data_IF_500044670940
#
_entry.id   IF_500044670940
#
_cell.length_a   1.000
_cell.length_b   1.000
_cell.length_c   1.000
_cell.angle_alpha   90.00
_cell.angle_beta   90.00
_cell.angle_gamma   90.00
#
_symmetry.space_group_name_H-M   'P 1'
#
loop_
_entity.id
_entity.type
_entity.pdbx_description
1 polymer ?
#
# COMPACT_ATOMS: atom_id res chain seq x y z
N UNK A 1 -47.46 -42.21 14.87
CA UNK A 1 -48.23 -40.78 14.86
C UNK A 1 -47.29 -39.57 13.98
N UNK A 2 -47.37 -39.21 12.82
CA UNK A 2 -45.95 -38.47 12.48
C UNK A 2 -46.57 -37.08 12.71
N UNK A 3 -46.13 -35.99 13.78
CA UNK A 3 -46.45 -34.92 14.13
C UNK A 3 -45.83 -34.04 13.13
N UNK A 4 -46.54 -33.72 12.12
CA UNK A 4 -46.78 -32.38 10.98
C UNK A 4 -45.74 -31.32 11.92
N UNK A 5 -44.69 -30.95 11.70
CA UNK A 5 -44.05 -29.57 12.46
C UNK A 5 -44.89 -28.83 11.44
N UNK A 6 -45.22 -27.74 11.91
CA UNK A 6 -46.34 -26.73 11.19
C UNK A 6 -45.58 -26.04 10.36
N UNK A 7 -46.03 -25.74 9.38
CA UNK A 7 -44.90 -25.31 7.79
C UNK A 7 -44.60 -24.36 8.30
N UNK A 8 -45.27 -23.17 8.89
CA UNK A 8 -44.57 -22.04 9.63
C UNK A 8 -43.34 -22.16 10.41
N UNK A 9 -42.84 -23.19 10.81
CA UNK A 9 -42.31 -23.08 11.58
C UNK A 9 -40.51 -23.67 10.58
N UNK A 10 -40.70 -24.31 9.40
CA UNK A 10 -39.87 -24.53 7.91
C UNK A 10 -39.32 -23.27 7.81
N UNK A 11 -40.65 -22.59 7.17
CA UNK A 11 -40.23 -21.29 6.96
C UNK A 11 -39.80 -19.86 7.48
N UNK A 12 -39.62 -20.04 8.87
CA UNK A 12 -39.28 -19.53 10.08
C UNK A 12 -37.41 -19.62 10.07
N UNK A 13 -37.32 -20.83 10.40
CA UNK A 13 -36.09 -21.73 9.99
C UNK A 13 -35.43 -21.39 9.05
N UNK A 14 -36.23 -21.45 7.45
CA UNK A 14 -35.27 -21.01 6.41
C UNK A 14 -35.02 -19.76 6.06
N UNK A 15 -36.03 -18.72 6.89
CA UNK A 15 -35.09 -17.03 6.68
C UNK A 15 -34.68 -16.92 7.68
N UNK A 16 -34.57 -17.64 8.59
CA UNK A 16 -33.30 -17.07 9.56
C UNK A 16 -32.08 -17.95 9.38
N UNK A 17 -32.13 -18.91 8.30
CA UNK A 17 -31.02 -19.57 7.67
C UNK A 17 -30.53 -18.93 6.38
N UNK A 18 -31.40 -18.45 5.36
CA UNK A 18 -30.90 -16.84 4.63
C UNK A 18 -30.40 -15.71 5.28
N UNK A 19 -30.79 -15.62 5.96
CA UNK A 19 -30.41 -14.52 6.78
C UNK A 19 -28.86 -14.66 7.51
N UNK A 20 -28.51 -15.82 8.57
CA UNK A 20 -27.13 -16.02 8.19
C UNK A 20 -26.89 -16.14 7.36
N UNK A 21 -26.73 -16.90 6.20
CA UNK A 21 -26.15 -17.11 5.22
C UNK A 21 -25.76 -15.82 4.13
N UNK A 22 -26.80 -15.13 4.23
CA UNK A 22 -26.43 -13.43 3.64
C UNK A 22 -25.57 -12.75 4.56
N UNK A 23 -25.57 -12.70 5.89
CA UNK A 23 -24.93 -12.03 6.40
C UNK A 23 -23.13 -12.38 6.13
N UNK A 24 -22.95 -14.08 6.65
CA UNK A 24 -21.73 -14.31 6.43
C UNK A 24 -21.03 -13.76 4.69
N UNK A 25 -22.35 -14.61 3.61
CA UNK A 25 -21.98 -13.83 1.92
C UNK A 25 -21.57 -11.99 2.46
N UNK A 26 -21.49 -11.46 3.11
CA UNK A 26 -22.07 -10.05 3.37
C UNK A 26 -20.22 -9.93 4.24
N UNK A 27 -20.15 -10.10 5.18
CA UNK A 27 -18.48 -10.68 5.52
C UNK A 27 -17.27 -10.72 5.13
N UNK A 28 -17.63 -12.29 4.04
CA UNK A 28 -16.91 -13.01 2.98
C UNK A 28 -16.76 -11.67 1.83
N UNK A 29 -17.32 -10.63 1.49
CA UNK A 29 -17.56 -9.76 0.14
C UNK A 29 -16.95 -8.46 0.80
N UNK A 30 -17.10 -8.46 1.73
CA UNK A 30 -16.25 -7.12 2.15
C UNK A 30 -15.27 -6.90 1.53
N UNK A 31 -14.11 -7.76 1.84
CA UNK A 31 -12.63 -7.62 1.81
C UNK A 31 -12.82 -7.26 0.18
N UNK A 32 -13.44 -7.43 -0.56
CA UNK A 32 -13.47 -7.68 -2.29
C UNK A 32 -14.13 -6.29 -2.43
N UNK A 33 -14.59 -5.60 -2.00
CA UNK A 33 -15.68 -4.62 -2.23
C UNK A 33 -14.48 -2.98 -1.33
N UNK A 34 -13.77 -3.86 -0.50
CA UNK A 34 -12.73 -2.79 0.07
C UNK A 34 -11.43 -2.85 -0.86
N UNK A 35 -11.06 -3.87 -1.18
CA UNK A 35 -10.34 -3.73 -2.34
C UNK A 35 -10.75 -2.86 -3.46
N UNK A 36 -12.09 -2.99 -4.42
CA UNK A 36 -12.17 -2.45 -5.79
C UNK A 36 -12.30 -0.94 -5.02
N UNK A 37 -12.36 -0.55 -4.28
CA UNK A 37 -12.87 0.89 -3.74
C UNK A 37 -11.30 1.50 -3.65
N UNK A 38 -10.59 0.64 -3.38
CA UNK A 38 -8.80 0.70 -2.49
C UNK A 38 -8.60 1.73 -4.05
N UNK A 39 -8.79 0.56 -5.36
CA UNK A 39 -7.76 0.71 -6.43
C UNK A 39 -8.14 1.79 -7.04
N UNK A 40 -9.92 2.53 -6.96
CA UNK A 40 -10.06 3.74 -7.33
C UNK A 40 -9.41 5.40 -6.16
N UNK A 41 -8.77 4.88 -5.06
CA UNK A 41 -7.69 5.76 -4.26
C UNK A 41 -6.39 6.09 -5.00
N UNK A 42 -6.19 7.37 -4.55
CA UNK A 42 -4.57 7.52 -4.60
C UNK A 42 -3.68 6.73 -3.17
N UNK A 43 -2.46 6.90 -3.56
CA UNK A 43 -1.37 6.23 -2.32
C UNK A 43 -1.57 6.99 -1.01
N UNK A 44 -1.75 8.24 -0.90
CA UNK A 44 -1.87 8.90 0.08
C UNK A 44 -3.23 8.56 1.20
N UNK A 45 -4.01 8.71 0.43
CA UNK A 45 -5.46 7.86 0.88
C UNK A 45 -5.37 6.66 0.69
N UNK A 46 -4.62 5.90 0.60
CA UNK A 46 -5.08 4.13 0.91
C UNK A 46 -3.93 3.95 2.19
N UNK A 47 -2.72 5.10 2.31
CA UNK A 47 -2.12 4.67 3.59
C UNK A 47 -2.62 5.08 4.60
N UNK A 48 -3.81 5.49 4.54
CA UNK A 48 -4.39 6.44 5.70
C UNK A 48 -4.84 6.06 6.74
N UNK A 49 -4.86 5.99 7.95
CA UNK A 49 -5.41 6.05 9.17
C UNK A 49 -6.21 6.63 9.91
N UNK A 50 -7.77 6.16 10.32
CA UNK A 50 -8.29 4.02 9.45
C UNK A 50 -8.20 4.33 8.63
N UNK A 51 -8.66 3.22 8.10
CA UNK A 51 -8.95 2.77 6.78
C UNK A 51 -10.31 3.24 6.62
N UNK A 52 -10.37 4.05 5.56
CA UNK A 52 -12.02 4.61 5.32
C UNK A 52 -12.39 3.42 3.93
N UNK A 53 -13.55 3.67 3.32
CA UNK A 53 -14.01 2.56 2.23
C UNK A 53 -14.30 3.46 1.23
N UNK A 54 -14.78 4.66 1.38
CA UNK A 54 -14.89 5.23 -0.03
C UNK A 54 -13.49 6.14 -0.05
N UNK A 55 -13.01 6.58 -1.83
CA UNK A 55 -12.07 7.09 -1.86
C UNK A 55 -12.14 8.58 -1.69
N UNK A 56 -11.26 9.58 -1.12
CA UNK A 56 -11.29 10.76 -0.87
C UNK A 56 -10.10 11.34 -1.40
N UNK A 57 -10.01 12.72 -1.52
CA UNK A 57 -9.22 13.52 -1.96
C UNK A 57 -8.39 15.08 -0.89
N UNK A 58 -7.51 15.73 -0.83
CA UNK A 58 -7.64 17.16 -0.73
C UNK A 58 -8.32 17.94 -1.02
N UNK A 59 -9.28 18.39 -0.89
CA UNK A 59 -9.67 19.77 -1.22
C UNK A 59 -9.00 20.94 -1.28
N UNK A 60 -8.97 21.17 -2.57
CA UNK A 60 -8.23 22.70 -3.03
C UNK A 60 -8.37 23.98 -3.05
N UNK A 61 -7.78 25.03 -3.33
CA UNK A 61 -8.17 26.49 -3.22
C UNK A 61 -7.60 26.95 -4.03
N UNK A 62 -7.64 28.16 -5.37
CA UNK A 62 -7.03 29.13 -5.48
C UNK A 62 -6.71 30.27 -4.59
N UNK A 63 -5.26 30.73 -4.67
CA UNK A 63 -5.40 31.94 -3.61
C UNK A 63 -4.73 32.79 -4.35
N UNK A 64 -4.66 34.26 -3.85
CA UNK A 64 -4.27 35.15 -4.30
C UNK A 64 -2.56 35.27 -3.82
N UNK A 65 -1.91 35.14 -5.44
CA UNK A 65 -0.30 35.12 -5.28
C UNK A 65 0.18 33.92 -5.34
N UNK A 66 -0.19 32.85 -6.01
CA UNK A 66 0.00 31.45 -6.03
C UNK A 66 -0.43 30.69 -7.32
N UNK A 67 0.05 30.23 -8.14
CA UNK A 67 0.02 29.83 -9.57
C UNK A 67 -0.64 28.16 -9.56
N UNK A 68 -0.68 27.42 -8.36
CA UNK A 68 -1.02 26.81 -8.13
C UNK A 68 -1.97 26.37 -7.16
N UNK A 69 -3.29 25.95 -7.33
CA UNK A 69 -4.24 25.79 -6.25
C UNK A 69 -3.77 24.47 -4.92
N UNK A 70 -3.70 25.19 -3.84
CA UNK A 70 -3.35 24.26 -2.64
C UNK A 70 -4.39 23.97 -1.98
N UNK A 71 -3.97 22.84 -1.24
CA UNK A 71 -4.91 22.09 -0.31
C UNK A 71 -5.35 22.35 1.07
N UNK A 72 -6.42 22.76 0.86
CA UNK A 72 -7.08 22.92 2.22
C UNK A 72 -7.02 22.06 3.63
N UNK A 73 -6.93 22.95 4.91
CA UNK A 73 -6.79 22.20 6.04
C UNK A 73 -7.48 23.01 6.87
N UNK A 74 -7.99 22.13 7.86
CA UNK A 74 -9.00 22.57 9.18
C UNK A 74 -7.42 23.16 10.08
N UNK A 75 -7.68 24.18 10.38
CA UNK A 75 -6.43 25.04 11.07
C UNK A 75 -7.20 25.40 12.82
N UNK A 76 -7.06 25.38 13.66
CA UNK A 76 -7.60 25.60 14.62
C UNK A 76 -6.60 27.50 15.14
N UNK A 77 -7.11 28.07 14.93
CA UNK A 77 -6.66 29.52 15.40
C UNK A 77 -7.65 30.52 16.17
N UNK A 78 -6.92 30.99 17.68
CA UNK A 78 -7.72 31.39 18.81
C UNK A 78 -8.89 30.45 19.23
N UNK A 79 -8.65 29.33 19.25
CA UNK A 79 -9.83 28.17 19.71
C UNK A 79 -10.92 27.93 18.58
N UNK A 80 -11.02 28.78 17.77
CA UNK A 80 -11.73 28.58 16.23
C UNK A 80 -11.17 28.05 15.13
N UNK A 81 -11.77 26.77 14.82
CA UNK A 81 -11.60 25.97 13.97
C UNK A 81 -11.82 26.72 12.41
N UNK A 82 -10.67 27.16 11.64
CA UNK A 82 -11.40 27.68 10.27
C UNK A 82 -10.12 26.81 8.57
N UNK A 83 -10.76 27.21 7.83
CA UNK A 83 -10.37 26.50 6.39
C UNK A 83 -8.78 27.03 6.22
N UNK A 84 -7.57 27.10 6.15
CA UNK A 84 -6.06 27.47 5.60
C UNK A 84 -6.00 26.66 4.71
N UNK A 85 -5.00 27.50 3.67
CA UNK A 85 -4.00 26.59 2.47
C UNK A 85 -2.89 26.29 2.90
N UNK A 86 -2.60 24.95 2.63
CA UNK A 86 -0.91 25.12 2.98
C UNK A 86 -0.59 25.36 1.94
N UNK A 87 0.55 26.15 1.86
CA UNK A 87 1.94 26.77 1.24
C UNK A 87 2.78 26.41 0.94
N UNK A 88 3.40 25.82 1.99
CA UNK A 88 4.72 25.49 2.26
C UNK A 88 4.64 24.16 3.41
N UNK A 89 5.15 23.17 3.38
CA UNK A 89 5.24 21.89 3.81
C UNK A 89 7.15 21.47 4.46
N UNK A 90 6.73 20.48 5.61
CA UNK A 90 8.07 19.99 5.73
C UNK A 90 9.37 21.38 6.45
N UNK A 91 8.84 22.69 6.93
CA UNK A 91 9.21 23.33 7.72
C UNK A 91 10.26 23.05 8.66
N UNK A 92 11.11 22.93 9.14
CA UNK A 92 11.83 22.54 10.56
C UNK A 92 11.90 23.97 10.81
N UNK A 93 11.16 24.03 12.22
CA UNK A 93 11.31 24.67 12.90
C UNK A 93 11.83 23.99 14.49
N UNK A 94 13.03 25.10 15.33
CA UNK A 94 13.77 24.57 16.45
C UNK A 94 13.06 25.51 17.39
N UNK A 95 13.02 24.63 18.64
CA UNK A 95 12.49 25.36 19.90
C UNK A 95 13.45 25.54 20.64
N UNK A 96 14.43 26.81 21.24
CA UNK A 96 15.37 27.08 21.51
C UNK A 96 14.74 27.95 22.94
N UNK A 97 15.72 27.98 23.95
CA UNK A 97 15.92 27.96 25.52
C UNK A 97 16.94 28.99 25.65
N UNK A 98 17.18 29.77 26.97
CA UNK A 98 18.07 30.23 27.17
C UNK A 98 18.53 28.86 28.66
N UNK A 99 19.58 29.11 28.42
CA UNK A 99 20.10 27.88 29.49
C UNK A 99 20.15 27.79 30.80
N UNK A 100 19.89 29.09 31.33
CA UNK A 100 19.67 29.36 32.87
C UNK A 100 18.13 29.36 32.79
N UNK A 101 17.07 29.58 31.64
CA UNK A 101 15.72 29.28 32.07
C UNK A 101 15.52 28.36 30.87
N UNK A 102 14.54 26.95 31.19
CA UNK A 102 14.41 26.14 29.90
C UNK A 102 12.86 26.01 29.96
N UNK A 103 12.30 26.83 30.21
CA UNK A 103 10.96 27.11 29.92
C UNK A 103 10.34 28.14 29.20
N UNK A 104 11.37 29.56 28.97
CA UNK A 104 11.38 30.49 28.73
C UNK A 104 12.04 30.48 27.27
N UNK A 105 10.64 29.60 25.63
CA UNK A 105 11.28 28.49 24.90
C UNK A 105 10.73 29.97 23.55
N UNK A 106 11.57 29.97 22.47
CA UNK A 106 11.56 31.02 21.33
C UNK A 106 11.64 29.20 20.02
N UNK A 107 10.77 30.50 19.42
CA UNK A 107 10.78 29.15 17.88
C UNK A 107 11.13 30.13 16.85
N UNK A 108 12.22 29.25 16.21
CA UNK A 108 12.68 29.97 15.03
C UNK A 108 12.95 28.72 14.28
N UNK A 109 13.38 29.28 12.69
CA UNK A 109 13.72 28.10 12.02
C UNK A 109 15.06 27.78 11.66
N UNK A 110 15.94 26.84 11.15
CA UNK A 110 16.76 26.19 11.75
C UNK A 110 17.97 27.02 10.90
N UNK A 111 17.62 27.73 9.61
CA UNK A 111 18.27 27.81 8.38
C UNK A 111 18.64 29.52 9.29
N UNK A 112 17.90 30.26 10.36
CA UNK A 112 17.99 31.76 10.36
C UNK A 112 18.88 31.74 12.01
N UNK A 113 19.36 30.78 12.54
CA UNK A 113 19.65 30.57 13.79
C UNK A 113 21.27 30.14 13.40
N UNK A 114 22.04 30.51 13.70
CA UNK A 114 23.41 30.94 13.44
C UNK A 114 24.55 29.69 15.12
N UNK A 115 25.05 28.91 14.95
CA UNK A 115 25.95 28.40 16.00
C UNK A 115 26.70 29.33 16.76
N UNK A 116 26.55 29.56 18.00
CA UNK A 116 27.30 30.07 18.51
C UNK A 116 28.67 30.16 18.64
N UNK A 117 29.62 30.84 18.27
CA UNK A 117 31.21 30.79 17.74
C UNK A 117 31.27 30.33 16.57
N UNK A 118 30.65 30.32 15.60
CA UNK A 118 30.34 29.78 14.26
C UNK A 118 30.36 28.05 14.05
N UNK A 119 30.65 27.54 12.67
CA UNK A 119 30.39 26.12 12.70
C UNK A 119 31.83 25.39 12.73
N UNK A 120 32.72 25.99 12.85
CA UNK A 120 34.29 25.15 13.30
C UNK A 120 34.44 25.11 14.62
N UNK A 121 33.69 26.06 15.26
CA UNK A 121 34.12 25.97 16.73
C UNK A 121 32.84 26.58 17.73
N UNK A 122 31.68 25.36 17.45
CA UNK A 122 30.29 25.76 18.10
C UNK A 122 30.63 25.84 19.52
N UNK A 123 30.40 26.63 20.57
CA UNK A 123 30.21 26.81 22.23
C UNK A 123 29.51 25.97 22.45
N UNK A 124 29.65 25.19 23.64
CA UNK A 124 28.87 24.31 24.43
C UNK A 124 28.72 24.67 25.82
N UNK A 125 27.70 24.10 26.54
CA UNK A 125 27.08 24.57 27.66
C UNK A 125 26.46 23.44 28.48
N UNK A 126 27.19 23.42 29.63
CA UNK A 126 26.34 21.68 30.26
C UNK A 126 25.44 22.49 31.24
N UNK A 127 24.16 21.66 30.77
CA UNK A 127 22.64 22.14 31.09
C UNK A 127 22.13 20.92 31.21
N UNK A 128 21.50 20.60 32.74
CA UNK A 128 22.10 19.63 33.58
C UNK A 128 22.45 18.32 33.65
N UNK A 129 23.44 18.50 33.33
CA UNK A 129 24.58 17.03 33.47
C UNK A 129 25.06 16.91 31.71
N UNK A 130 24.53 17.29 31.10
CA UNK A 130 24.68 16.92 29.25
C UNK A 130 25.26 18.05 28.61
N UNK A 131 26.49 18.18 27.99
CA UNK A 131 26.77 18.94 27.00
C UNK A 131 25.58 19.55 26.11
N UNK A 132 25.24 20.56 25.77
CA UNK A 132 24.61 20.97 24.28
C UNK A 132 25.05 22.45 24.32
N UNK A 133 25.00 22.17 22.51
CA UNK A 133 25.37 23.85 21.97
C UNK A 133 24.38 24.45 21.87
N UNK A 134 25.42 25.72 21.80
CA UNK A 134 24.65 26.90 22.00
C UNK A 134 24.43 27.37 20.27
N UNK A 135 23.55 28.23 20.02
CA UNK A 135 22.85 29.02 18.87
C UNK A 135 22.88 29.95 18.80
N UNK A 136 23.27 30.73 18.16
CA UNK A 136 22.89 32.45 18.24
C UNK A 136 21.09 32.63 17.84
N UNK A 137 20.29 32.96 18.53
CA UNK A 137 18.91 33.20 18.20
C UNK A 137 18.65 34.80 18.31
N UNK A 138 18.13 35.40 17.51
CA UNK A 138 17.84 37.10 17.65
C UNK A 138 16.02 36.85 18.00
N UNK A 139 16.15 37.44 19.25
CA UNK A 139 15.00 38.08 19.82
C UNK A 139 15.11 39.27 19.97
N UNK A 140 13.82 39.84 19.30
CA UNK A 140 13.45 41.78 19.51
C UNK A 140 14.72 42.03 19.07
N UNK A 141 15.32 41.55 18.39
CA UNK A 141 16.72 42.64 17.85
C UNK A 141 17.95 42.26 18.12
N UNK A 142 17.86 41.59 19.84
CA UNK A 142 19.12 40.91 20.01
C UNK A 142 19.61 39.37 19.99
N UNK A 143 20.44 39.46 19.59
CA UNK A 143 21.65 37.93 19.56
C UNK A 143 21.43 37.09 21.03
N UNK A 144 20.59 36.10 21.30
CA UNK A 144 21.19 35.55 22.99
C UNK A 144 21.31 34.07 22.24
N UNK A 145 22.24 33.44 23.16
CA UNK A 145 23.09 32.09 23.24
C UNK A 145 21.89 31.67 23.58
N UNK A 146 21.52 30.13 23.00
CA UNK A 146 20.33 29.61 23.51
C UNK A 146 20.45 28.04 22.98
N UNK A 147 20.15 27.08 23.72
CA UNK A 147 20.22 25.57 23.63
C UNK A 147 18.93 25.30 22.65
N UNK A 148 19.18 24.12 21.68
CA UNK A 148 17.88 23.81 20.78
C UNK A 148 17.37 22.68 22.22
N UNK A 149 16.35 22.73 22.37
CA UNK A 149 15.04 21.82 23.08
C UNK A 149 14.78 20.45 22.56
N UNK A 150 14.26 21.07 21.00
CA UNK A 150 13.27 20.22 20.46
C UNK A 150 13.17 21.11 19.30
N UNK A 151 13.16 19.79 17.96
CA UNK A 151 12.77 20.29 16.95
C UNK A 151 11.29 19.87 16.20
N UNK A 152 10.43 20.56 15.91
CA UNK A 152 9.07 20.16 15.18
C UNK A 152 9.01 20.52 13.82
N UNK A 153 8.07 19.93 12.74
CA UNK A 153 8.53 19.99 11.04
C UNK A 153 7.12 21.10 11.42
N UNK A 154 6.57 21.81 11.01
CA UNK A 154 5.11 22.45 10.33
C UNK A 154 5.16 22.55 9.02
N UNK A 155 3.99 22.71 9.03
CA UNK A 155 3.41 23.62 7.45
C UNK A 155 3.36 25.35 7.55
N UNK A 156 3.62 25.92 6.84
CA UNK A 156 3.23 27.40 6.67
C UNK A 156 1.67 27.44 5.77
N UNK A 157 0.23 27.61 6.80
CA UNK A 157 -0.94 28.07 6.05
C UNK A 157 -1.13 29.53 6.23
N UNK A 158 -2.07 29.78 5.05
CA UNK A 158 -2.52 30.78 4.93
C UNK A 158 -4.11 31.23 4.60
N UNK A 159 -5.08 32.26 5.15
CA UNK A 159 -6.20 32.28 4.88
C UNK A 159 -6.34 32.39 3.44
N UNK A 160 -7.22 31.95 2.39
CA UNK A 160 -7.75 32.22 1.42
C UNK A 160 -8.11 33.47 1.76
N UNK A 161 -8.65 34.10 1.93
CA UNK A 161 -9.50 35.45 1.89
C UNK A 161 -8.14 36.52 1.92
N UNK A 162 -7.39 36.48 3.03
CA UNK A 162 -6.25 36.72 3.12
C UNK A 162 -4.71 36.38 3.43
N UNK A 163 -4.16 36.59 2.09
CA UNK A 163 -2.82 35.87 2.73
C UNK A 163 -2.02 36.41 3.34
N UNK A 164 -1.95 37.21 3.55
CA UNK A 164 -1.02 37.62 4.26
C UNK A 164 -1.03 37.35 6.05
N UNK A 165 -2.33 36.79 6.43
CA UNK A 165 -2.46 36.36 7.56
C UNK A 165 -2.00 34.57 7.50
N UNK A 166 -0.58 34.37 8.22
CA UNK A 166 -0.14 32.79 8.28
C UNK A 166 0.03 32.72 9.56
N UNK A 167 -0.20 31.35 9.27
CA UNK A 167 -0.19 30.36 10.37
C UNK A 167 1.26 29.34 10.27
N UNK A 168 1.36 28.89 11.11
CA UNK A 168 2.34 27.46 11.33
C UNK A 168 1.83 26.47 12.38
N UNK A 169 1.77 24.85 11.69
CA UNK A 169 0.91 24.11 12.44
C UNK A 169 1.50 23.20 12.38
N UNK A 170 1.49 22.02 12.40
CA UNK A 170 2.38 20.73 12.28
C UNK A 170 1.04 19.89 11.38
N UNK A 171 1.66 19.60 10.08
CA UNK A 171 0.68 19.16 8.70
C UNK A 171 -0.20 17.96 9.18
N UNK A 172 0.78 16.68 9.99
CA UNK A 172 0.18 15.50 10.05
C UNK A 172 -0.68 15.47 11.28
N UNK A 173 -0.78 16.95 12.00
CA UNK A 173 -1.84 16.91 13.08
C UNK A 173 -3.07 17.45 12.39
N UNK A 174 -2.84 18.23 11.47
CA UNK A 174 -3.94 18.99 10.71
C UNK A 174 -4.64 18.30 9.99
N UNK A 175 -6.20 18.83 10.39
CA UNK A 175 -7.23 17.85 9.39
C UNK A 175 -7.58 18.18 8.07
N UNK A 176 -6.69 17.40 6.67
CA UNK A 176 -7.26 18.05 5.33
C UNK A 176 -8.68 18.62 5.83
N UNK A 177 -9.54 19.27 4.61
CA UNK A 177 -10.72 19.22 3.87
C UNK A 177 -10.60 18.35 3.12
N UNK A 178 -11.62 17.54 3.15
CA UNK A 178 -11.73 16.25 1.80
C UNK A 178 -13.01 16.57 1.34
N UNK A 179 -12.39 16.04 -0.66
CA UNK A 179 -14.16 15.71 -1.39
C UNK A 179 -14.06 14.54 -2.22
N UNK A 180 -14.91 14.01 -2.08
CA UNK A 180 -15.00 12.52 -2.91
C UNK A 180 -13.83 12.69 -4.12
N UNK A 181 -13.53 11.92 -3.95
CA UNK A 181 -12.13 11.61 -5.26
C UNK A 181 -11.81 10.17 -5.77
N UNK A 182 -12.80 9.81 -7.29
CA UNK A 182 -12.53 8.48 -7.77
C UNK A 182 -11.38 8.50 -8.95
N UNK A 183 -10.26 7.30 -9.11
CA UNK A 183 -8.98 7.67 -9.70
C UNK A 183 -9.63 6.48 -10.46
N UNK A 184 -10.29 5.91 -11.50
CA UNK A 184 -10.50 5.23 -12.86
C UNK A 184 -9.17 5.11 -13.48
N UNK A 185 -8.10 6.06 -13.40
CA UNK A 185 -7.11 6.29 -14.25
C UNK A 185 -6.13 5.65 -13.94
N UNK A 186 -6.22 4.91 -12.58
CA UNK A 186 -4.96 4.22 -11.65
C UNK A 186 -4.94 2.63 -12.38
N UNK A 187 -6.44 2.16 -13.09
CA UNK A 187 -6.03 1.35 -14.24
C UNK A 187 -5.54 1.28 -15.33
N UNK A 188 -5.42 2.56 -16.31
CA UNK A 188 -4.61 2.56 -17.26
C UNK A 188 -3.05 2.74 -16.69
N UNK A 189 -2.78 3.72 -16.52
CA UNK A 189 -1.30 4.03 -15.25
C UNK A 189 -0.71 2.56 -15.33
N UNK A 190 -1.42 1.53 -14.65
CA UNK A 190 -0.64 0.26 -14.59
C UNK A 190 -0.33 -0.77 -15.78
N UNK A 191 -0.95 -0.16 -16.30
CA UNK A 191 -1.05 -1.17 -17.55
C UNK A 191 0.49 -0.46 -18.36
N UNK A 192 0.21 1.08 -18.34
CA UNK A 192 1.33 1.43 -19.00
C UNK A 192 2.68 1.59 -18.37
N UNK A 193 2.37 1.25 -16.37
CA UNK A 193 4.02 1.16 -16.05
C UNK A 193 4.20 -0.57 -16.33
N UNK A 194 5.74 -0.21 -16.39
CA UNK A 194 6.41 -1.74 -16.12
C UNK A 194 6.15 -2.88 -17.46
N UNK A 195 5.78 -2.75 -18.25
CA UNK A 195 5.58 -4.00 -19.57
C UNK A 195 4.03 -4.92 -18.81
N UNK A 196 3.63 -4.08 -18.46
CA UNK A 196 2.19 -5.48 -17.37
C UNK A 196 1.17 -5.79 -18.90
N UNK A 197 1.61 -5.03 -19.75
CA UNK A 197 0.38 -5.93 -21.02
C UNK A 197 0.85 -6.94 -21.55
N UNK A 198 2.71 -7.42 -21.36
CA UNK A 198 3.48 -8.08 -21.86
C UNK A 198 3.58 -9.41 -20.97
N UNK A 199 3.56 -8.90 -19.70
CA UNK A 199 3.43 -10.10 -18.63
C UNK A 199 1.98 -10.77 -18.63
N UNK A 200 0.83 -9.79 -19.12
CA UNK A 200 -0.35 -10.40 -19.22
C UNK A 200 -0.53 -11.10 -20.31
N UNK A 201 0.45 -10.79 -21.00
CA UNK A 201 0.07 -12.12 -22.49
C UNK A 201 0.76 -12.56 -22.63
N UNK A 202 1.86 -12.60 -21.93
CA UNK A 202 2.58 -14.10 -21.55
C UNK A 202 1.94 -14.80 -20.96
N UNK A 203 1.49 -14.34 -19.80
CA UNK A 203 1.12 -15.14 -18.44
C UNK A 203 -0.54 -16.11 -19.66
N UNK A 204 -1.32 -15.34 -20.49
CA UNK A 204 -2.19 -15.42 -20.99
C UNK A 204 -2.32 -16.87 -22.23
N UNK A 205 -0.57 -16.51 -22.64
CA UNK A 205 -0.89 -17.70 -23.99
C UNK A 205 0.12 -18.28 -22.96
N UNK A 206 0.99 -18.47 -22.49
CA UNK A 206 1.28 -19.93 -21.38
C UNK A 206 -0.05 -20.68 -21.07
N UNK A 207 -0.45 -19.78 -20.38
CA UNK A 207 -1.90 -20.41 -19.79
C UNK A 207 -2.27 -21.55 -20.96
N UNK A 208 -3.25 -20.87 -21.79
CA UNK A 208 -3.58 -21.16 -23.11
C UNK A 208 -3.04 -22.50 -23.88
N UNK A 209 -1.79 -22.72 -23.49
CA UNK A 209 -0.56 -23.28 -24.58
C UNK A 209 -0.50 -24.59 -23.69
N UNK A 210 -0.82 -24.60 -22.12
CA UNK A 210 -0.36 -25.32 -21.08
C UNK A 210 -1.78 -26.48 -21.02
N UNK A 211 -2.64 -25.65 -20.64
CA UNK A 211 -4.19 -26.44 -20.77
C UNK A 211 -4.25 -27.06 -21.98
N UNK A 212 -4.08 -26.30 -23.28
CA UNK A 212 -4.49 -27.16 -24.23
C UNK A 212 -3.35 -29.00 -24.44
N UNK A 213 -2.38 -28.33 -24.17
CA UNK A 213 -1.03 -29.33 -24.16
C UNK A 213 -1.61 -30.59 -22.80
N UNK A 214 -2.17 -30.00 -21.73
CA UNK A 214 -2.26 -30.85 -20.82
C UNK A 214 -3.39 -31.52 -21.45
N UNK A 215 -4.92 -30.88 -21.97
CA UNK A 215 -5.70 -31.88 -22.48
C UNK A 215 -5.54 -32.85 -23.62
N UNK A 216 -4.48 -32.57 -24.51
CA UNK A 216 -4.34 -33.38 -25.46
C UNK A 216 -3.56 -34.58 -24.95
N UNK A 217 -1.82 -34.58 -23.81
CA UNK A 217 -1.33 -35.17 -23.67
C UNK A 217 -2.31 -36.42 -22.36
N UNK A 218 -3.66 -35.69 -21.63
CA UNK A 218 -3.89 -36.39 -21.03
C UNK A 218 -5.17 -37.26 -21.26
N UNK A 219 -5.60 -36.98 -22.40
CA UNK A 219 -7.11 -37.80 -22.78
C UNK A 219 -5.97 -38.78 -23.60
N UNK A 220 -5.19 -38.73 -24.41
CA UNK A 220 -4.32 -39.90 -25.07
C UNK A 220 -3.57 -41.17 -24.05
N UNK A 221 -3.47 -40.15 -23.03
CA UNK A 221 -3.08 -40.78 -21.49
C UNK A 221 -3.57 -42.06 -21.17
N UNK A 222 -4.94 -41.26 -20.86
CA UNK A 222 -6.07 -41.84 -20.37
C UNK A 222 -7.04 -43.25 -21.23
N UNK A 223 -6.74 -42.67 -22.56
CA UNK A 223 -7.44 -43.81 -23.40
C UNK A 223 -6.43 -44.68 -23.35
N UNK A 224 -4.88 -44.84 -23.47
CA UNK A 224 -4.27 -45.60 -23.61
C UNK A 224 -4.55 -46.97 -22.40
N UNK A 225 -4.31 -45.84 -20.98
CA UNK A 225 -4.37 -46.97 -20.14
C UNK A 225 -6.14 -47.53 -19.76
N UNK A 226 -7.62 -46.58 -20.25
CA UNK A 226 -8.53 -47.23 -19.74
C UNK A 226 -8.61 -48.25 -20.85
N UNK A 227 -8.14 -48.29 -22.46
CA UNK A 227 -9.26 -48.79 -23.69
C UNK A 227 -7.44 -50.02 -23.94
N UNK A 228 -6.55 -49.14 -24.16
CA UNK A 228 -5.55 -50.58 -24.38
C UNK A 228 -4.76 -51.78 -23.06
N UNK A 229 -4.68 -52.89 -23.61
CA UNK A 229 -4.19 -54.24 -22.94
C UNK A 229 -2.65 -54.11 -24.06
N UNK A 230 -1.84 -53.49 -23.02
CA UNK A 230 -0.22 -53.83 -23.47
C UNK A 230 0.88 -54.43 -22.17
N UNK A 231 1.63 -55.33 -23.00
CA UNK A 231 2.08 -55.66 -21.34
C UNK A 231 3.08 -54.79 -20.99
N UNK A 232 3.17 -55.09 -19.62
CA UNK A 232 3.76 -53.50 -18.36
C UNK A 232 2.76 -52.64 -18.09
N UNK A 233 1.49 -52.43 -18.82
CA UNK A 233 0.24 -51.65 -18.26
C UNK A 233 0.76 -51.50 -17.12
N UNK A 234 0.23 -52.31 -15.94
CA UNK A 234 0.33 -51.87 -14.34
C UNK A 234 1.14 -51.72 -13.82
N UNK A 235 2.87 -52.05 -14.41
CA UNK A 235 3.86 -51.73 -14.04
C UNK A 235 4.10 -50.05 -14.09
N UNK A 236 3.87 -49.41 -15.64
CA UNK A 236 4.30 -48.20 -15.70
C UNK A 236 2.87 -47.03 -15.68
N UNK A 237 1.85 -47.89 -14.93
CA UNK A 237 0.93 -46.90 -14.00
C UNK A 237 1.45 -46.81 -13.06
N UNK A 238 2.23 -47.85 -11.68
CA UNK A 238 2.86 -47.24 -10.53
C UNK A 238 3.86 -46.57 -10.67
N UNK A 239 4.41 -46.13 -11.70
CA UNK A 239 5.61 -45.92 -11.80
C UNK A 239 4.47 -43.91 -11.90
N UNK A 240 4.27 -44.09 -12.82
CA UNK A 240 3.54 -43.11 -13.29
C UNK A 240 2.70 -42.27 -11.47
N UNK A 241 2.16 -42.67 -10.73
CA UNK A 241 1.49 -42.70 -9.56
C UNK A 241 2.44 -42.36 -9.01
N UNK A 242 3.69 -42.64 -8.69
CA UNK A 242 4.84 -43.10 -7.71
C UNK A 242 4.99 -41.18 -8.28
N UNK A 243 5.49 -40.50 -9.48
CA UNK A 243 5.84 -39.29 -9.72
C UNK A 243 4.73 -38.35 -8.52
N UNK A 244 3.40 -38.22 -8.52
CA UNK A 244 2.53 -37.35 -8.37
C UNK A 244 2.75 -37.40 -6.41
N UNK A 245 3.65 -38.17 -5.75
CA UNK A 245 4.19 -38.23 -4.34
C UNK A 245 5.48 -36.88 -4.45
N UNK A 246 5.90 -36.90 -5.36
CA UNK A 246 7.34 -35.83 -5.65
C UNK A 246 6.83 -34.72 -5.33
N UNK A 247 7.05 -33.74 -4.37
CA UNK A 247 6.79 -32.61 -3.99
C UNK A 247 7.45 -31.50 -5.37
N UNK A 248 6.77 -30.43 -5.58
CA UNK A 248 6.98 -29.66 -6.88
C UNK A 248 8.32 -28.74 -6.54
N UNK A 249 8.25 -28.34 -5.62
CA UNK A 249 9.67 -27.39 -5.23
C UNK A 249 10.68 -28.40 -5.72
N UNK A 250 10.83 -29.97 -5.48
CA UNK A 250 11.99 -30.42 -6.00
C UNK A 250 12.73 -30.54 -6.86
N UNK A 251 11.67 -30.42 -8.06
CA UNK A 251 11.65 -30.27 -9.16
C UNK A 251 11.77 -28.87 -9.86
N UNK A 252 11.84 -28.09 -9.16
CA UNK A 252 12.40 -26.51 -9.84
C UNK A 252 14.01 -26.07 -10.29
N UNK A 253 14.66 -27.17 -9.29
CA UNK A 253 16.31 -26.44 -9.81
C UNK A 253 16.56 -27.74 -10.84
N UNK A 254 16.26 -28.89 -10.72
CA UNK A 254 16.54 -29.82 -11.75
C UNK A 254 15.80 -29.15 -13.36
N UNK A 255 14.76 -28.70 -13.55
CA UNK A 255 13.80 -28.41 -14.19
C UNK A 255 14.62 -27.15 -15.12
N UNK A 256 15.04 -26.44 -13.89
CA UNK A 256 15.79 -24.91 -14.43
C UNK A 256 17.22 -25.19 -15.25
N UNK A 257 17.94 -26.41 -14.80
CA UNK A 257 19.20 -27.11 -15.43
C UNK A 257 19.03 -27.75 -16.17
N UNK A 258 17.75 -28.26 -16.61
CA UNK A 258 17.65 -29.14 -17.83
C UNK A 258 16.78 -27.76 -19.29
N UNK A 259 16.30 -26.57 -18.64
CA UNK A 259 16.28 -25.08 -19.01
C UNK A 259 17.66 -24.51 -20.09
N UNK A 260 18.35 -24.68 -18.76
CA UNK A 260 19.74 -23.91 -18.74
C UNK A 260 20.92 -24.47 -20.24
N UNK A 261 20.73 -26.42 -19.96
CA UNK A 261 21.29 -27.04 -20.54
C UNK A 261 20.73 -26.94 -22.41
N UNK A 262 19.02 -27.38 -22.50
CA UNK A 262 18.72 -27.08 -24.07
C UNK A 262 18.78 -25.54 -24.40
N UNK A 263 18.93 -24.67 -23.81
CA UNK A 263 19.26 -23.56 -24.03
C UNK A 263 17.66 -22.37 -24.08
N UNK A 264 16.42 -22.59 -23.36
CA UNK A 264 15.24 -22.26 -23.45
C UNK A 264 15.19 -21.14 -22.15
N UNK A 265 16.36 -20.92 -21.97
CA UNK A 265 16.46 -19.88 -21.04
C UNK A 265 16.02 -18.55 -21.66
N UNK A 266 15.18 -17.76 -20.61
CA UNK A 266 14.41 -16.71 -21.14
C UNK A 266 13.22 -16.99 -22.32
N UNK A 267 12.57 -17.83 -22.44
CA UNK A 267 11.74 -18.18 -23.52
C UNK A 267 10.36 -18.90 -23.60
N UNK A 268 9.03 -18.25 -23.21
CA UNK A 268 8.10 -18.89 -23.30
C UNK A 268 7.80 -20.31 -23.17
N UNK A 269 8.71 -21.11 -23.79
CA UNK A 269 9.17 -22.71 -24.02
C UNK A 269 9.02 -23.16 -22.74
N UNK A 270 9.82 -22.49 -21.99
CA UNK A 270 10.38 -23.21 -21.10
C UNK A 270 9.23 -23.12 -19.30
N UNK A 271 8.07 -22.12 -19.85
CA UNK A 271 7.34 -22.16 -18.98
C UNK A 271 5.80 -23.31 -19.50
N UNK A 272 6.15 -23.62 -20.49
CA UNK A 272 5.08 -24.19 -21.17
C UNK A 272 5.02 -25.88 -21.24
N UNK A 273 6.06 -26.70 -21.98
CA UNK A 273 6.65 -27.70 -22.09
C UNK A 273 6.96 -28.52 -21.28
N UNK A 274 7.42 -28.20 -19.52
CA UNK A 274 7.56 -28.71 -18.76
C UNK A 274 5.80 -29.27 -17.85
N UNK A 275 5.24 -28.19 -18.09
CA UNK A 275 4.28 -28.74 -17.60
C UNK A 275 2.88 -29.14 -18.77
N UNK A 276 3.52 -29.05 -19.79
CA UNK A 276 1.87 -30.16 -21.23
C UNK A 276 1.89 -31.41 -20.50
N UNK A 277 3.18 -32.22 -19.77
CA UNK A 277 2.75 -33.17 -19.19
C UNK A 277 2.51 -32.96 -17.53
N UNK A 278 1.39 -33.80 -16.94
CA UNK A 278 1.04 -33.87 -16.01
C UNK A 278 0.43 -35.88 -15.89
N UNK A 279 1.06 -36.09 -14.45
CA UNK A 279 0.32 -37.27 -14.17
C UNK A 279 -1.01 -37.25 -13.55
N UNK A 280 -1.50 -36.43 -13.09
CA UNK A 280 -2.78 -35.78 -12.43
C UNK A 280 -3.70 -36.18 -13.59
N UNK A 281 -3.35 -35.10 -14.79
CA UNK A 281 -4.37 -34.51 -16.00
C UNK A 281 -4.47 -36.09 -16.37
N UNK A 282 -4.04 -37.75 -16.54
CA UNK A 282 -3.80 -38.60 -17.29
C UNK A 282 -5.26 -39.41 -16.50
N UNK A 283 -4.98 -39.15 -15.09
CA UNK A 283 -5.96 -40.26 -14.45
C UNK A 283 -7.53 -39.36 -13.74
N UNK A 284 -7.40 -37.96 -13.72
CA UNK A 284 -8.81 -37.17 -13.27
C UNK A 284 -9.50 -36.11 -14.87
#
# INVERSE_FOLDING_TARGET
>A
MKTQSPRFLRYLVGCAAYFVLTVFALVMIFPFLYMLTTSFKTPADTFRYPPRMFPRDSAVIEVAGYDEPLPLYHVDVNGVRRQYALTRSNIKLGIYAPPDDLDATVERYLTEVKPTGGAMNQQTITVNGEEQKLFDVEVDGQVIPMILISQTTVGEFVDPQNPENKVYQNVRLSEPVETPGWHPENYREIIELNNMARALTNTMLVTILVVLGQLATSVLGGYAFARLQFPGRDTVFLFYLGTIMIPFVMLIVPLYQLMVLIGWTDRLVSLVVPWIFTAYGTFL
#
